data_IF_926611890248
#
_entry.id   IF_926611890248
#
_cell.length_a   1.000
_cell.length_b   1.000
_cell.length_c   1.000
_cell.angle_alpha   90.00
_cell.angle_beta   90.00
_cell.angle_gamma   90.00
#
_symmetry.space_group_name_H-M   'P 1'
#
loop_
_entity.id
_entity.type
_entity.pdbx_description
1 polymer ?
#
# COMPACT_ATOMS: atom_id res chain seq x y z
N UNK A 1 5.70 -18.41 -16.75
CA UNK A 1 5.48 -18.39 -15.45
C UNK A 1 5.65 -16.63 -14.79
N UNK A 2 4.33 -16.49 -14.42
CA UNK A 2 4.14 -14.58 -13.53
C UNK A 2 4.91 -14.81 -12.57
N UNK A 3 5.36 -13.86 -12.24
CA UNK A 3 6.22 -13.41 -10.96
C UNK A 3 5.83 -12.05 -10.37
N UNK A 4 5.42 -11.71 -9.05
CA UNK A 4 5.11 -10.83 -8.38
C UNK A 4 6.96 -10.44 -7.84
N UNK A 5 7.02 -9.49 -7.81
CA UNK A 5 8.00 -8.80 -7.21
C UNK A 5 8.15 -7.71 -6.49
N UNK A 6 8.46 -7.72 -5.02
CA UNK A 6 8.27 -6.60 -3.71
C UNK A 6 9.84 -6.28 -4.03
N UNK A 7 10.30 -5.04 -4.56
CA UNK A 7 11.34 -3.92 -4.29
C UNK A 7 11.27 -3.01 -2.88
N UNK A 8 12.54 -3.52 -2.33
CA UNK A 8 12.67 -1.83 -1.52
C UNK A 8 12.86 -0.54 -2.48
N UNK A 9 12.95 0.72 -1.73
CA UNK A 9 13.14 2.07 -2.23
C UNK A 9 14.21 1.68 -3.75
N UNK A 10 13.98 2.83 -4.41
CA UNK A 10 14.76 2.67 -5.74
C UNK A 10 15.42 4.17 -6.22
N UNK A 11 15.38 4.78 -4.96
CA UNK A 11 16.57 6.22 -4.90
C UNK A 11 18.11 6.16 -4.89
N UNK A 12 18.34 5.42 -4.03
CA UNK A 12 19.84 5.09 -3.71
C UNK A 12 20.26 3.42 -3.98
N UNK A 13 19.39 3.06 -4.37
CA UNK A 13 19.70 1.59 -4.67
C UNK A 13 18.90 1.04 -5.83
N UNK A 14 18.90 1.15 -6.97
CA UNK A 14 18.04 0.95 -7.91
C UNK A 14 18.40 -0.60 -8.54
N UNK A 15 17.50 -1.25 -8.19
CA UNK A 15 17.73 -2.35 -8.74
C UNK A 15 16.36 -3.16 -9.68
N UNK A 16 15.35 -2.39 -10.06
CA UNK A 16 14.10 -2.15 -10.47
C UNK A 16 14.90 -2.88 -12.12
N UNK A 17 15.83 -2.66 -12.79
CA UNK A 17 16.49 -2.31 -14.09
C UNK A 17 16.76 -3.94 -14.60
N UNK A 18 17.76 -4.62 -13.45
CA UNK A 18 18.11 -5.77 -13.01
C UNK A 18 17.26 -6.86 -12.45
N UNK A 19 16.19 -6.38 -12.10
CA UNK A 19 15.26 -6.93 -11.34
C UNK A 19 14.09 -7.55 -13.07
N UNK A 20 13.87 -6.17 -13.38
CA UNK A 20 13.02 -6.53 -14.84
C UNK A 20 13.53 -7.44 -15.67
N UNK A 21 15.23 -7.61 -16.29
CA UNK A 21 15.90 -7.75 -16.83
C UNK A 21 15.90 -9.23 -16.53
N UNK A 22 15.79 -10.02 -15.45
CA UNK A 22 15.62 -11.48 -15.09
C UNK A 22 14.13 -11.83 -14.72
N UNK A 23 13.87 -11.34 -15.26
CA UNK A 23 11.85 -11.99 -15.34
C UNK A 23 12.34 -12.30 -17.15
N UNK A 24 13.36 -11.83 -17.92
CA UNK A 24 12.97 -12.61 -19.34
C UNK A 24 12.20 -11.99 -20.03
N UNK A 25 11.31 -10.88 -19.72
CA UNK A 25 10.47 -10.10 -20.26
C UNK A 25 10.75 -9.74 -22.00
N UNK A 26 10.13 -9.98 -23.03
CA UNK A 26 10.69 -9.25 -24.39
C UNK A 26 9.82 -8.03 -24.74
N UNK A 27 8.82 -8.46 -24.56
CA UNK A 27 7.43 -7.30 -24.55
C UNK A 27 7.58 -5.84 -24.13
N UNK A 28 6.21 -5.35 -24.21
CA UNK A 28 5.86 -4.02 -23.56
C UNK A 28 5.84 -4.19 -22.40
N UNK A 29 6.00 -2.85 -21.55
CA UNK A 29 6.47 -3.19 -20.04
C UNK A 29 5.15 -1.97 -19.48
N UNK A 30 4.03 -1.95 -18.75
CA UNK A 30 3.10 -1.04 -18.78
C UNK A 30 4.07 -0.18 -17.37
N UNK A 31 3.90 0.94 -17.52
CA UNK A 31 4.67 1.75 -16.10
C UNK A 31 3.24 2.43 -15.27
N UNK A 32 3.29 2.12 -13.96
CA UNK A 32 2.53 3.17 -13.26
C UNK A 32 2.99 3.55 -12.33
N UNK A 33 3.46 5.23 -12.44
CA UNK A 33 3.53 6.36 -11.56
C UNK A 33 3.02 7.16 -11.39
N UNK A 34 1.43 7.23 -10.98
CA UNK A 34 0.83 8.42 -10.80
C UNK A 34 0.70 8.96 -9.37
N UNK A 35 1.38 8.17 -8.46
CA UNK A 35 2.00 8.91 -7.42
C UNK A 35 2.98 9.40 -7.53
N UNK A 36 3.63 10.40 -8.55
CA UNK A 36 4.28 11.08 -8.85
C UNK A 36 3.69 12.38 -9.09
N UNK A 37 2.52 12.39 -9.14
CA UNK A 37 1.44 13.17 -9.32
C UNK A 37 1.90 14.60 -10.97
N UNK A 38 2.47 15.64 -10.60
CA UNK A 38 3.11 16.82 -11.76
C UNK A 38 4.11 15.83 -12.19
N UNK A 39 4.67 15.09 -11.43
CA UNK A 39 6.14 15.11 -11.82
C UNK A 39 5.71 13.63 -12.63
N UNK A 40 5.03 12.96 -13.31
CA UNK A 40 4.25 11.84 -13.75
C UNK A 40 4.81 11.26 -14.81
N UNK A 41 5.14 12.87 -15.59
CA UNK A 41 5.91 12.92 -17.43
C UNK A 41 7.43 12.87 -16.92
N UNK A 42 7.97 12.39 -15.97
CA UNK A 42 9.21 13.03 -15.79
C UNK A 42 9.77 11.14 -15.70
N UNK A 43 9.29 10.13 -16.82
CA UNK A 43 9.69 8.85 -16.42
C UNK A 43 10.71 8.71 -17.37
N UNK A 44 11.75 9.13 -17.96
CA UNK A 44 12.50 9.17 -18.82
C UNK A 44 13.40 7.81 -18.33
N UNK A 45 14.32 8.58 -16.57
CA UNK A 45 15.31 7.59 -15.93
C UNK A 45 14.45 6.25 -15.68
N UNK A 46 12.92 5.82 -15.67
CA UNK A 46 12.42 4.37 -15.39
C UNK A 46 12.38 3.99 -16.52
N UNK A 47 11.63 4.92 -17.55
CA UNK A 47 11.92 3.99 -19.19
C UNK A 47 13.17 3.34 -19.73
N UNK A 48 14.18 3.66 -19.02
CA UNK A 48 15.99 3.79 -19.02
C UNK A 48 16.38 2.63 -18.94
N UNK A 49 15.89 2.46 -17.31
CA UNK A 49 15.79 1.12 -16.48
C UNK A 49 15.24 -0.21 -16.89
N UNK A 50 14.28 0.21 -18.20
CA UNK A 50 13.41 -1.13 -18.91
C UNK A 50 13.62 -1.23 -19.78
N UNK A 51 14.98 -0.72 -20.61
CA UNK A 51 15.49 -0.83 -21.74
C UNK A 51 14.43 0.09 -22.94
N UNK A 52 13.98 0.55 -22.36
CA UNK A 52 13.13 1.81 -23.71
C UNK A 52 11.82 1.12 -23.56
N UNK A 53 11.49 0.06 -23.08
CA UNK A 53 10.20 -1.27 -23.41
C UNK A 53 9.21 -0.45 -22.70
N UNK A 54 9.54 0.32 -21.69
CA UNK A 54 8.18 1.14 -21.14
C UNK A 54 7.21 2.17 -21.78
N UNK A 55 6.27 1.73 -21.09
CA UNK A 55 4.99 2.84 -21.80
C UNK A 55 3.97 2.80 -20.51
N UNK A 56 4.57 4.51 -20.35
CA UNK A 56 3.74 5.29 -19.17
C UNK A 56 1.87 5.65 -19.37
N UNK A 57 1.23 4.82 -18.20
CA UNK A 57 -0.65 4.23 -18.38
C UNK A 57 -0.86 5.84 -18.62
N UNK A 58 -0.04 7.07 -17.70
CA UNK A 58 -0.32 8.78 -17.37
C UNK A 58 -1.64 8.67 -16.56
N UNK A 59 -1.96 7.68 -15.72
CA UNK A 59 -2.99 7.64 -14.35
C UNK A 59 -3.46 9.14 -13.94
N UNK A 60 -2.70 9.47 -13.44
CA UNK A 60 -2.30 11.13 -12.97
C UNK A 60 -2.90 12.00 -14.03
N UNK A 61 -1.93 12.16 -15.26
CA UNK A 61 -2.66 12.96 -16.07
C UNK A 61 -4.41 12.91 -16.52
N UNK A 62 -4.30 11.53 -16.95
CA UNK A 62 -5.58 11.13 -16.99
C UNK A 62 -6.66 11.64 -16.23
N UNK A 63 -6.77 11.59 -15.10
CA UNK A 63 -7.34 12.02 -13.70
C UNK A 63 -7.35 13.53 -13.71
N UNK A 64 -6.75 14.34 -14.15
CA UNK A 64 -6.72 15.61 -14.67
C UNK A 64 -7.70 15.93 -15.81
N UNK A 65 -7.74 15.18 -16.64
CA UNK A 65 -8.53 15.25 -17.24
C UNK A 65 -10.14 15.07 -17.37
N UNK A 66 -10.34 14.03 -16.43
CA UNK A 66 -11.61 13.27 -16.39
C UNK A 66 -12.13 14.82 -15.34
N UNK A 67 -11.56 15.33 -13.94
CA UNK A 67 -11.50 16.39 -13.58
C UNK A 67 -11.84 17.90 -14.01
N UNK A 68 -11.41 17.86 -14.94
CA UNK A 68 -11.78 18.89 -16.02
C UNK A 68 -13.01 18.94 -16.94
N UNK A 69 -12.97 18.14 -17.26
CA UNK A 69 -14.09 17.78 -18.41
C UNK A 69 -15.48 16.95 -17.97
N UNK A 70 -15.50 16.31 -16.48
CA UNK A 70 -16.05 15.72 -15.83
C UNK A 70 -16.73 16.52 -14.67
N UNK A 71 -17.74 17.65 -14.26
CA UNK A 71 -17.94 18.43 -13.38
C UNK A 71 -18.57 17.77 -11.99
N UNK A 72 -19.39 17.05 -12.67
CA UNK A 72 -19.92 16.11 -11.27
C UNK A 72 -19.16 15.23 -10.83
N UNK A 73 -18.49 14.25 -11.43
CA UNK A 73 -17.13 13.59 -10.99
C UNK A 73 -16.45 14.57 -10.09
N UNK A 74 -15.96 15.38 -10.28
CA UNK A 74 -15.23 16.48 -10.29
C UNK A 74 -15.58 16.75 -8.35
N UNK A 75 -16.95 17.53 -8.57
CA UNK A 75 -17.63 17.82 -7.46
C UNK A 75 -18.00 16.58 -6.57
N UNK A 76 -18.37 14.85 -6.81
CA UNK A 76 -17.89 14.27 -5.77
C UNK A 76 -16.55 13.48 -5.14
N UNK A 77 -15.50 13.85 -6.06
CA UNK A 77 -14.39 13.61 -5.84
C UNK A 77 -13.75 14.53 -4.74
N UNK A 78 -13.96 15.93 -4.58
CA UNK A 78 -13.62 17.01 -4.08
C UNK A 78 -14.71 16.37 -2.53
N UNK A 79 -16.25 16.31 -2.34
CA UNK A 79 -17.02 15.86 -1.54
C UNK A 79 -16.11 14.67 -0.45
N UNK A 80 -15.60 13.35 -1.42
CA UNK A 80 -15.38 12.33 -0.87
C UNK A 80 -14.03 12.68 -0.26
N UNK A 81 -12.95 13.35 -0.56
CA UNK A 81 -12.01 13.96 0.08
C UNK A 81 -12.26 13.94 1.10
N UNK A 82 -13.03 15.28 1.27
CA UNK A 82 -13.20 15.78 2.32
C UNK A 82 -13.42 15.08 3.83
N UNK A 83 -14.68 14.34 3.51
CA UNK A 83 -15.36 13.00 4.21
C UNK A 83 -14.31 12.22 4.64
N UNK A 84 -13.38 11.68 3.87
CA UNK A 84 -12.13 10.94 3.98
C UNK A 84 -11.29 11.06 5.09
N UNK A 85 -10.73 12.56 4.55
CA UNK A 85 -10.15 13.60 5.82
C UNK A 85 -10.44 13.54 7.04
N UNK A 86 -11.78 13.94 7.28
CA UNK A 86 -12.96 13.78 8.45
C UNK A 86 -12.47 12.62 9.19
N UNK A 87 -12.91 11.65 8.22
CA UNK A 87 -13.03 10.31 9.32
C UNK A 87 -11.54 9.89 9.88
N UNK A 88 -10.31 10.31 8.83
CA UNK A 88 -9.33 9.85 9.26
C UNK A 88 -8.83 10.88 10.56
N UNK A 89 -9.03 11.51 10.24
CA UNK A 89 -8.84 12.88 11.78
C UNK A 89 -9.10 11.98 12.76
N UNK A 90 -11.11 11.36 13.05
CA UNK A 90 -11.36 10.98 14.56
C UNK A 90 -10.69 9.25 14.43
N UNK A 91 -10.82 8.45 13.20
CA UNK A 91 -9.83 7.53 13.71
C UNK A 91 -8.36 7.63 14.17
N UNK A 92 -7.53 8.30 13.67
CA UNK A 92 -6.20 8.29 14.28
C UNK A 92 -6.58 9.05 15.52
N UNK A 93 -7.44 10.06 16.35
CA UNK A 93 -7.64 10.16 17.66
C UNK A 93 -8.11 8.72 18.25
N UNK A 94 -9.00 8.08 17.95
CA UNK A 94 -9.17 7.11 18.78
C UNK A 94 -8.28 5.78 18.89
N UNK A 95 -7.33 6.07 17.59
CA UNK A 95 -6.20 4.77 17.17
C UNK A 95 -5.19 5.59 18.57
N UNK A 96 -4.84 6.04 18.49
CA UNK A 96 -3.97 6.89 19.50
C UNK A 96 -4.35 6.47 21.02
N UNK A 97 -5.65 6.71 21.45
CA UNK A 97 -6.11 6.82 22.26
C UNK A 97 -5.93 4.80 23.39
N UNK A 98 -6.41 3.94 22.01
CA UNK A 98 -6.22 2.70 21.98
C UNK A 98 -4.87 2.26 22.17
N UNK A 99 -3.76 3.15 21.72
CA UNK A 99 -2.49 2.10 21.59
C UNK A 99 -2.21 3.26 22.73
N UNK A 100 -2.44 4.25 23.13
CA UNK A 100 -1.70 4.52 24.72
C UNK A 100 -2.34 3.39 25.80
N UNK A 101 -3.97 3.32 25.48
CA UNK A 101 -4.19 2.00 26.55
C UNK A 101 -3.56 0.68 27.09
N UNK A 102 -3.00 0.23 25.59
CA UNK A 102 -2.11 -0.83 25.82
C UNK A 102 -0.86 -0.89 26.43
N UNK A 103 0.02 0.29 26.04
CA UNK A 103 1.21 0.49 26.65
C UNK A 103 1.19 0.68 28.39
N UNK A 104 0.08 1.51 28.74
CA UNK A 104 -0.31 1.79 29.96
C UNK A 104 -0.89 0.44 30.81
N UNK A 105 -1.48 -0.75 29.73
CA UNK A 105 -1.65 -1.66 30.72
C UNK A 105 -0.36 -2.64 30.90
N UNK A 106 0.20 -2.50 30.09
CA UNK A 106 1.27 -3.69 30.12
C UNK A 106 2.74 -2.89 30.96
N UNK A 107 2.53 -1.29 31.20
CA UNK A 107 3.73 -1.10 32.27
C UNK A 107 2.88 -1.33 33.75
N UNK A 108 1.73 -1.68 33.92
CA UNK A 108 0.55 -1.74 35.01
C UNK A 108 1.79 -2.80 35.93
N UNK A 109 1.59 -3.10 37.23
CA UNK A 109 1.73 -3.68 38.00
C UNK A 109 0.58 -4.72 38.30
N UNK A 110 0.30 -5.86 38.08
CA UNK A 110 -0.62 -6.94 38.31
C UNK A 110 -0.06 -7.91 39.32
N UNK A 111 -0.80 -7.58 40.71
CA UNK A 111 -0.27 -8.37 41.57
C UNK A 111 -1.08 -10.12 41.59
N UNK A 112 -2.35 -9.79 41.15
CA UNK A 112 -3.61 -10.68 40.91
C UNK A 112 -3.78 -11.14 39.50
N UNK A 113 -2.73 -11.36 38.66
CA UNK A 113 -2.43 -11.98 37.65
C UNK A 113 -3.87 -11.22 36.55
N UNK A 114 -4.06 -10.51 36.74
CA UNK A 114 -5.70 -9.67 35.20
C UNK A 114 -4.41 -9.10 34.15
N UNK A 115 -3.54 -9.12 34.52
CA UNK A 115 -2.05 -7.65 33.84
C UNK A 115 -2.39 -8.63 31.86
N UNK A 116 -1.93 -9.85 31.95
CA UNK A 116 -2.44 -10.33 30.80
C UNK A 116 -3.74 -10.70 29.59
N UNK A 117 -4.83 -10.60 30.85
CA UNK A 117 -5.79 -10.59 30.16
C UNK A 117 -6.83 -9.15 29.84
N UNK A 118 -6.06 -8.07 30.68
CA UNK A 118 -6.44 -6.43 30.07
C UNK A 118 -5.40 -6.44 29.36
N UNK A 119 -4.49 -6.76 28.81
CA UNK A 119 -3.55 -6.36 27.42
C UNK A 119 -3.92 -6.82 26.44
N UNK A 120 -4.56 -8.69 26.15
CA UNK A 120 -5.19 -9.15 25.30
C UNK A 120 -6.17 -7.75 24.87
N UNK A 121 -7.53 -7.64 26.24
CA UNK A 121 -8.67 -7.02 25.66
C UNK A 121 -8.30 -5.47 25.18
N UNK A 122 -7.00 -4.76 25.88
CA UNK A 122 -6.72 -3.55 25.07
C UNK A 122 -6.19 -3.77 23.74
N UNK A 123 -5.39 -4.97 23.16
CA UNK A 123 -5.00 -5.13 22.02
C UNK A 123 -6.17 -5.26 21.13
N UNK A 124 -7.16 -5.97 21.46
CA UNK A 124 -8.46 -5.87 20.62
C UNK A 124 -9.22 -4.59 20.78
N UNK A 125 -9.33 -3.93 21.65
CA UNK A 125 -9.80 -2.33 21.30
C UNK A 125 -9.35 -1.83 20.34
N UNK A 126 -8.11 -1.89 19.77
CA UNK A 126 -7.57 -1.78 19.13
C UNK A 126 -7.62 -2.20 17.57
N UNK A 127 -8.01 -3.60 17.64
CA UNK A 127 -8.37 -4.24 16.05
C UNK A 127 -10.03 -3.82 15.56
N UNK A 128 -10.54 -3.58 17.29
CA UNK A 128 -11.77 -3.20 16.74
C UNK A 128 -12.07 -1.05 16.28
N UNK A 129 -11.01 -0.73 16.79
CA UNK A 129 -11.17 0.96 15.94
C UNK A 129 -10.45 -0.04 14.21
N UNK A 130 -9.51 -0.38 13.99
CA UNK A 130 -9.27 -0.48 12.82
C UNK A 130 -10.17 -0.70 12.06
N UNK A 131 -11.34 -1.95 12.57
CA UNK A 131 -12.35 -2.82 11.92
C UNK A 131 -13.56 -1.80 11.71
N UNK A 132 -13.65 -1.06 12.58
CA UNK A 132 -14.77 0.40 12.41
C UNK A 132 -14.51 0.89 11.36
N UNK A 133 -12.79 1.77 11.65
CA UNK A 133 -12.41 2.48 10.19
C UNK A 133 -12.58 2.13 9.07
N UNK A 134 -12.42 0.51 8.54
CA UNK A 134 -12.55 0.01 7.50
C UNK A 134 -14.22 0.14 7.04
N UNK A 135 -14.71 -0.59 8.49
CA UNK A 135 -16.32 -0.34 7.70
C UNK A 135 -16.93 0.96 7.46
N UNK A 136 -16.59 2.20 7.71
CA UNK A 136 -16.95 3.37 7.47
C UNK A 136 -16.45 3.64 6.35
N UNK A 137 -15.18 3.56 6.21
CA UNK A 137 -14.48 3.67 4.29
C UNK A 137 -15.41 2.86 3.25
N UNK A 138 -15.47 1.81 3.46
CA UNK A 138 -16.24 0.84 2.82
C UNK A 138 -17.64 1.53 2.86
N UNK A 139 -18.34 1.70 3.55
CA UNK A 139 -19.72 2.94 3.29
C UNK A 139 -19.29 3.70 2.70
N UNK A 140 -18.21 4.92 2.71
CA UNK A 140 -17.93 6.19 2.20
C UNK A 140 -18.06 5.89 0.87
N UNK A 141 -17.13 4.25 0.32
CA UNK A 141 -17.30 4.43 -1.26
C UNK A 141 -18.31 3.86 -1.71
N UNK A 142 -19.05 3.55 -1.00
CA UNK A 142 -20.71 3.11 -1.20
C UNK A 142 -20.80 3.90 -1.44
N UNK A 143 -21.17 4.78 -0.52
CA UNK A 143 -21.81 6.29 -1.26
C UNK A 143 -21.43 7.39 -2.42
N UNK A 144 -20.48 7.07 -2.53
CA UNK A 144 -19.96 7.83 -3.56
C UNK A 144 -19.86 7.17 -4.82
N UNK A 145 -20.02 5.96 -5.37
CA UNK A 145 -20.20 5.34 -6.39
C UNK A 145 -21.90 5.04 -6.20
N UNK A 146 -22.20 5.32 -5.58
CA UNK A 146 -23.99 5.74 -5.60
C UNK A 146 -24.10 6.91 -6.18
N UNK A 147 -23.57 7.92 -5.58
CA UNK A 147 -24.16 9.35 -6.22
C UNK A 147 -23.19 10.07 -7.44
N UNK A 148 -21.80 9.32 -7.81
CA UNK A 148 -21.62 9.58 -8.93
C UNK A 148 -20.65 8.21 -9.92
N UNK A 149 -21.50 7.83 -10.20
CA UNK A 149 -21.11 6.00 -11.15
C UNK A 149 -20.25 6.50 -11.74
N UNK A 150 -19.39 5.29 -11.91
CA UNK A 150 -17.78 5.92 -12.57
C UNK A 150 -18.31 5.43 -14.44
N UNK A 151 -19.02 4.19 -14.50
CA UNK A 151 -19.38 3.94 -15.83
C UNK A 151 -20.27 5.16 -16.21
N UNK A 152 -21.07 5.99 -15.72
CA UNK A 152 -21.89 6.93 -16.21
C UNK A 152 -21.15 8.29 -16.68
N UNK A 153 -19.91 8.07 -16.65
CA UNK A 153 -18.73 9.15 -16.95
C UNK A 153 -18.94 8.70 -18.10
N UNK A 154 -18.83 9.16 -19.48
CA UNK A 154 -17.96 8.40 -21.00
C UNK A 154 -16.33 8.94 -20.45
N UNK A 155 -15.86 10.00 -20.14
CA UNK A 155 -14.79 10.48 -20.04
C UNK A 155 -13.97 9.42 -19.40
N UNK A 156 -14.30 8.69 -18.19
CA UNK A 156 -13.43 7.99 -17.91
C UNK A 156 -13.51 6.81 -18.41
N UNK A 157 -14.98 6.05 -19.00
CA UNK A 157 -14.78 5.32 -19.86
C UNK A 157 -13.87 5.17 -21.34
N UNK A 158 -13.94 6.20 -21.39
CA UNK A 158 -13.39 6.37 -22.93
C UNK A 158 -11.38 5.99 -22.12
N UNK A 159 -11.02 6.73 -21.43
CA UNK A 159 -9.58 6.38 -20.66
C UNK A 159 -9.37 5.07 -20.07
N UNK A 160 -10.51 4.27 -19.36
CA UNK A 160 -10.85 2.93 -19.26
C UNK A 160 -10.42 1.84 -20.69
N UNK A 161 -10.75 2.62 -21.50
CA UNK A 161 -10.82 1.44 -22.83
C UNK A 161 -9.28 1.72 -23.33
N UNK A 162 -8.44 2.69 -23.65
CA UNK A 162 -7.17 3.08 -23.40
C UNK A 162 -6.17 2.43 -23.10
N UNK A 163 -6.23 2.53 -21.60
CA UNK A 163 -5.91 1.82 -20.83
C UNK A 163 -5.88 0.22 -21.01
N UNK A 164 -6.64 -0.27 -20.94
CA UNK A 164 -7.03 -1.78 -21.15
C UNK A 164 -6.37 -2.14 -22.49
N UNK A 165 -6.56 -1.32 -23.95
CA UNK A 165 -5.49 -1.63 -24.86
C UNK A 165 -4.52 -1.74 -24.75
N UNK A 166 -3.94 -0.32 -23.97
CA UNK A 166 -2.26 -0.89 -23.84
C UNK A 166 -2.00 -1.87 -22.82
N UNK A 167 -2.82 -1.75 -21.62
CA UNK A 167 -2.05 -3.44 -21.19
C UNK A 167 -2.03 -4.57 -21.30
N UNK A 168 -3.50 -4.98 -22.61
CA UNK A 168 -3.40 -5.70 -23.36
C UNK A 168 -2.11 -6.28 -24.04
N UNK A 169 -1.20 -5.30 -24.66
CA UNK A 169 -0.67 -5.75 -25.39
C UNK A 169 1.23 -5.51 -24.71
N UNK A 170 0.96 -5.23 -23.20
CA UNK A 170 2.15 -5.33 -21.86
C UNK A 170 2.18 -6.67 -21.43
N UNK A 171 3.39 -7.57 -21.70
CA UNK A 171 3.56 -8.39 -20.82
C UNK A 171 4.18 -8.44 -19.54
N UNK A 172 4.31 -7.48 -19.12
CA UNK A 172 4.73 -6.95 -17.19
C UNK A 172 4.21 -5.69 -17.26
N UNK A 173 4.09 -5.33 -16.18
CA UNK A 173 3.70 -3.97 -15.02
C UNK A 173 4.58 -4.00 -14.00
N UNK A 174 4.85 -2.25 -14.35
CA UNK A 174 5.68 -1.73 -12.93
C UNK A 174 4.91 -0.99 -12.55
N UNK A 175 5.16 -0.91 -11.06
CA UNK A 175 4.21 -0.22 -10.09
C UNK A 175 5.29 0.87 -9.06
N UNK A 176 5.45 2.27 -9.55
CA UNK A 176 6.53 2.88 -8.43
C UNK A 176 5.89 3.46 -7.04
N UNK A 177 6.58 4.08 -6.94
CA UNK A 177 6.58 4.59 -5.68
C UNK A 177 5.72 6.16 -5.75
N UNK A 178 5.69 6.92 -4.55
CA UNK A 178 5.22 7.86 -4.68
C UNK A 178 3.89 8.25 -3.54
N UNK A 179 3.25 8.89 -3.88
CA UNK A 179 1.93 9.54 -3.22
C UNK A 179 0.63 7.82 -3.61
N UNK A 180 0.73 7.17 -2.58
CA UNK A 180 -0.44 6.20 -2.19
C UNK A 180 -1.53 6.41 -2.31
N UNK A 181 -1.55 7.46 -1.96
CA UNK A 181 -3.58 8.03 -1.64
C UNK A 181 -3.92 8.23 -3.61
N UNK A 182 -3.09 9.17 -4.12
CA UNK A 182 -3.31 9.18 -5.67
C UNK A 182 -3.16 7.66 -6.63
N UNK A 183 -1.72 7.41 -5.99
CA UNK A 183 -1.80 6.48 -6.77
C UNK A 183 -3.01 4.64 -6.52
N UNK A 184 -3.77 4.35 -5.51
CA UNK A 184 -4.71 3.92 -5.16
C UNK A 184 -6.06 4.29 -6.34
N UNK A 185 -6.39 5.36 -5.89
CA UNK A 185 -7.39 6.48 -6.26
C UNK A 185 -7.24 6.00 -8.13
N UNK A 186 -6.18 6.47 -8.53
CA UNK A 186 -6.15 6.55 -9.93
C UNK A 186 -6.10 5.19 -10.44
N UNK A 187 -5.72 3.91 -9.83
CA UNK A 187 -5.92 2.45 -10.08
C UNK A 187 -7.34 1.75 -10.14
N UNK A 188 -8.29 3.00 -9.01
CA UNK A 188 -9.47 2.33 -9.38
C UNK A 188 -10.06 2.91 -9.51
N UNK A 189 -10.14 4.00 -10.24
CA UNK A 189 -10.96 4.87 -11.16
C UNK A 189 -10.88 4.58 -12.67
N UNK A 190 -9.41 4.37 -13.05
CA UNK A 190 -9.39 3.74 -13.97
C UNK A 190 -9.41 2.18 -14.35
N UNK A 191 -9.50 1.45 -13.02
CA UNK A 191 -9.55 -0.02 -13.75
C UNK A 191 -8.64 -0.61 -13.44
N UNK A 192 -7.77 -0.44 -13.42
CA UNK A 192 -6.43 -0.86 -14.11
C UNK A 192 -6.15 -2.34 -13.00
N UNK A 193 -6.75 -3.45 -13.95
CA UNK A 193 -6.34 -4.80 -13.55
C UNK A 193 -4.95 -5.29 -13.75
N UNK A 194 -4.35 -6.11 -12.97
CA UNK A 194 -3.33 -7.31 -13.13
C UNK A 194 -3.35 -8.28 -13.05
N UNK A 195 -3.56 -8.80 -14.07
CA UNK A 195 -3.65 -10.30 -14.80
C UNK A 195 -2.65 -11.20 -14.24
N UNK A 196 -3.27 -12.23 -13.66
CA UNK A 196 -2.20 -13.25 -12.99
C UNK A 196 -0.96 -13.54 -13.59
N UNK A 197 -1.45 -13.52 -15.16
CA UNK A 197 -0.33 -14.08 -15.73
C UNK A 197 0.81 -13.09 -16.24
N UNK A 198 0.41 -11.55 -15.63
CA UNK A 198 1.59 -10.91 -15.81
C UNK A 198 2.30 -10.91 -14.79
N UNK A 199 4.02 -10.74 -15.19
CA UNK A 199 4.59 -10.36 -14.23
C UNK A 199 4.16 -8.77 -13.59
N UNK A 200 4.69 -8.84 -12.22
CA UNK A 200 4.28 -7.62 -11.61
C UNK A 200 5.54 -7.02 -10.87
N UNK A 201 6.23 -6.20 -11.03
CA UNK A 201 7.43 -5.60 -10.21
C UNK A 201 7.03 -3.90 -9.69
N UNK A 202 6.98 -3.85 -8.00
CA UNK A 202 6.59 -2.65 -7.57
C UNK A 202 7.51 -2.43 -6.01
N UNK A 203 7.53 -1.27 -6.06
CA UNK A 203 8.55 -0.51 -4.81
C UNK A 203 7.88 0.54 -4.00
N UNK A 204 8.55 0.74 -3.02
CA UNK A 204 7.44 2.09 -1.92
C UNK A 204 5.95 1.69 -2.28
N UNK A 205 5.37 2.80 -2.35
CA UNK A 205 3.73 2.50 -2.58
C UNK A 205 3.25 1.79 -3.62
N UNK A 206 3.94 1.82 -4.35
CA UNK A 206 3.48 0.32 -5.58
C UNK A 206 3.60 -1.15 -4.86
N UNK A 207 4.23 -1.22 -4.00
CA UNK A 207 3.93 -2.29 -2.77
C UNK A 207 3.52 -2.34 -2.29
N UNK A 208 3.27 -1.50 -1.53
CA UNK A 208 2.08 -1.51 -0.59
C UNK A 208 0.41 -1.64 -1.63
N UNK A 209 0.41 -0.84 -2.45
CA UNK A 209 -0.63 -0.66 -3.30
C UNK A 209 -0.86 -2.57 -3.62
N UNK A 210 0.38 -3.22 -3.74
CA UNK A 210 -0.14 -4.49 -4.13
C UNK A 210 -0.69 -5.97 -2.89
N UNK A 211 -0.75 -5.71 -1.67
CA UNK A 211 -0.84 -5.90 -0.62
C UNK A 211 -2.41 -6.08 -0.01
N UNK A 212 -2.77 -6.59 0.83
CA UNK A 212 -4.37 -6.38 1.59
C UNK A 212 -4.86 -4.88 2.06
N UNK A 213 -3.77 -4.70 2.80
CA UNK A 213 -4.24 -3.68 3.84
C UNK A 213 -2.84 -2.54 3.70
N UNK A 214 -3.24 -1.27 3.49
CA UNK A 214 -1.97 -0.36 3.12
C UNK A 214 -1.91 0.58 4.45
N UNK A 215 -0.77 0.39 5.01
CA UNK A 215 -0.79 0.81 6.52
C UNK A 215 0.35 2.32 5.70
N UNK A 216 0.36 3.64 6.78
CA UNK A 216 0.64 4.70 7.08
C UNK A 216 1.64 4.91 7.96
N UNK A 217 2.78 4.67 7.96
CA UNK A 217 3.61 4.90 9.61
C UNK A 217 4.98 5.86 8.93
N UNK A 218 5.03 6.54 10.40
CA UNK A 218 6.53 7.45 10.13
C UNK A 218 6.34 7.94 11.80
N UNK A 219 7.02 6.57 12.06
CA UNK A 219 7.79 7.41 14.00
C UNK A 219 8.61 8.58 14.26
N UNK A 220 9.00 9.06 13.42
CA UNK A 220 10.22 9.97 13.63
C UNK A 220 9.09 11.42 13.04
N UNK A 221 7.68 11.40 13.04
CA UNK A 221 7.23 12.84 12.47
C UNK A 221 6.64 13.34 13.77
N UNK A 222 7.26 14.83 14.61
CA UNK A 222 7.52 15.24 15.28
C UNK A 222 6.01 15.77 15.72
N UNK A 223 5.43 15.65 14.99
CA UNK A 223 3.80 16.38 15.22
C UNK A 223 2.42 15.26 14.46
N UNK A 224 1.62 14.96 15.15
CA UNK A 224 0.42 14.26 14.55
C UNK A 224 0.19 12.47 15.38
N UNK A 225 -0.82 11.75 14.72
CA UNK A 225 -0.76 10.50 15.38
C UNK A 225 0.61 9.66 15.45
N UNK A 226 0.75 9.13 16.63
CA UNK A 226 2.69 8.85 16.34
C UNK A 226 2.18 6.97 15.45
N UNK A 227 1.17 6.28 16.42
CA UNK A 227 0.80 5.36 15.93
C UNK A 227 0.54 5.10 14.29
N UNK A 228 1.33 4.15 13.89
CA UNK A 228 0.39 3.61 12.27
C UNK A 228 -0.56 3.48 11.85
N UNK A 229 -0.65 3.47 10.99
CA UNK A 229 -2.84 4.71 10.49
C UNK A 229 -3.13 3.05 9.48
N UNK A 230 -3.68 2.72 9.99
CA UNK A 230 -4.56 1.75 8.19
C UNK A 230 -5.05 3.16 7.39
N UNK A 231 -4.70 3.09 6.20
CA UNK A 231 -4.87 3.95 5.17
C UNK A 231 -6.29 3.38 4.59
N UNK A 232 -6.19 2.33 3.83
CA UNK A 232 -6.73 1.51 2.79
C UNK A 232 -6.83 0.66 2.36
N UNK A 233 -7.48 -0.25 1.82
CA UNK A 233 -6.95 -1.59 0.83
C UNK A 233 -6.21 -1.49 -0.41
N UNK A 234 -5.60 -2.58 -0.37
CA UNK A 234 -4.53 -2.45 -1.58
C UNK A 234 -5.31 -3.05 -2.83
N UNK A 235 -4.75 -3.62 -3.42
CA UNK A 235 -5.45 -4.64 -4.48
C UNK A 235 -5.25 -6.10 -4.48
N UNK A 236 -5.24 -6.30 -3.04
CA UNK A 236 -5.35 -7.56 -2.72
C UNK A 236 -4.05 -8.91 -3.45
N UNK A 237 -3.70 -8.59 -4.73
CA UNK A 237 -2.67 -9.16 -5.14
C UNK A 237 -1.61 -10.59 -4.41
N UNK A 238 -0.88 -9.85 -3.59
CA UNK A 238 -0.26 -10.52 -2.22
C UNK A 238 -1.21 -10.58 -0.84
N UNK A 239 -1.74 -11.26 -0.53
CA UNK A 239 -2.90 -11.57 0.14
C UNK A 239 -1.77 -12.17 1.91
N UNK A 240 -2.27 -11.53 2.94
CA UNK A 240 -1.61 -12.18 4.63
C UNK A 240 -0.46 -11.16 4.54
N UNK A 241 -0.32 -10.19 3.52
CA UNK A 241 1.26 -8.97 3.61
C UNK A 241 0.80 -7.76 3.80
N UNK A 242 1.78 -7.21 4.86
CA UNK A 242 1.96 -5.86 4.98
C UNK A 242 3.03 -5.29 4.32
N UNK A 243 3.18 -4.55 3.42
CA UNK A 243 4.21 -3.87 3.00
C UNK A 243 4.97 -3.00 3.78
N UNK A 244 5.82 -2.95 4.17
CA UNK A 244 7.07 -1.75 5.16
C UNK A 244 8.11 -1.25 4.54
N UNK A 245 7.61 -0.19 3.04
CA UNK A 245 8.91 0.27 2.51
C UNK A 245 9.48 1.47 3.50
N UNK A 246 10.89 1.38 3.03
CA UNK A 246 11.82 2.04 4.04
C UNK A 246 11.42 1.82 5.72
N UNK A 247 11.80 0.64 6.18
CA UNK A 247 10.72 0.28 7.15
C UNK A 247 12.04 1.27 8.40
N UNK A 248 13.59 0.45 7.61
CA UNK A 248 14.58 1.27 9.12
C UNK A 248 14.67 3.04 8.82
N UNK A 249 14.42 3.81 8.09
CA UNK A 249 14.15 4.94 8.49
C UNK A 249 12.98 5.67 8.68
N UNK A 250 11.96 4.90 8.44
CA UNK A 250 10.29 5.03 9.13
C UNK A 250 9.72 4.57 10.74
N UNK A 251 10.25 3.54 11.07
CA UNK A 251 9.58 2.70 11.88
C UNK A 251 11.21 2.61 13.15
N UNK A 252 10.65 3.13 14.45
CA UNK A 252 11.39 2.49 15.43
C UNK A 252 11.76 0.99 15.76
N UNK A 253 12.19 0.51 14.60
CA UNK A 253 12.61 -0.89 15.16
C UNK A 253 13.25 -1.63 16.11
N UNK A 254 13.81 -0.91 17.35
CA UNK A 254 14.78 -1.10 18.28
C UNK A 254 13.81 -1.05 19.27
N UNK A 255 12.65 0.03 19.01
CA UNK A 255 11.66 -0.38 19.84
C UNK A 255 10.50 -1.59 19.94
N UNK A 256 11.18 -2.62 20.56
CA UNK A 256 10.72 -3.88 20.34
C UNK A 256 8.94 -4.00 21.10
N UNK A 257 8.90 -3.15 22.09
CA UNK A 257 7.97 -3.22 22.66
C UNK A 257 6.38 -2.72 21.45
N UNK A 258 6.83 -1.17 20.99
CA UNK A 258 6.24 -0.81 20.16
C UNK A 258 6.15 -1.62 18.55
N UNK A 259 6.87 -2.28 18.85
CA UNK A 259 7.24 -3.06 17.45
C UNK A 259 5.91 -4.53 17.67
N UNK A 260 5.86 -4.94 18.93
CA UNK A 260 5.39 -5.79 19.22
C UNK A 260 3.78 -5.84 19.11
N UNK A 261 3.52 -4.46 19.47
CA UNK A 261 2.20 -4.22 19.52
C UNK A 261 1.55 -3.49 18.01
N UNK A 262 2.83 -3.09 17.48
CA UNK A 262 2.46 -3.40 15.83
C UNK A 262 1.79 -4.82 14.89
N UNK A 263 2.94 -5.45 15.22
CA UNK A 263 2.80 -7.11 15.06
C UNK A 263 1.77 -7.69 15.14
N UNK A 264 1.22 -7.34 16.80
CA UNK A 264 -0.23 -8.16 16.91
C UNK A 264 -1.28 -7.63 16.87
N UNK A 265 -0.88 -6.29 16.76
CA UNK A 265 -2.71 -5.33 15.86
C UNK A 265 -2.48 -6.18 14.32
N UNK A 266 -1.76 -6.93 13.58
CA UNK A 266 -1.64 -7.13 11.84
C UNK A 266 -1.30 -8.66 12.45
N UNK A 267 -2.38 -9.49 13.38
CA UNK A 267 -1.79 -10.84 14.06
C UNK A 267 -2.20 -11.97 12.55
N UNK A 268 -2.96 -11.39 11.87
CA UNK A 268 -3.25 -12.24 10.53
C UNK A 268 -1.91 -11.84 9.37
N UNK A 269 -1.45 -11.15 9.14
CA UNK A 269 -0.52 -10.06 8.29
C UNK A 269 1.02 -10.63 8.86
N UNK A 270 1.76 -10.95 7.52
CA UNK A 270 3.19 -11.00 7.59
C UNK A 270 3.50 -9.07 7.18
N UNK A 271 4.37 -8.65 8.46
CA UNK A 271 4.68 -7.54 8.04
C UNK A 271 6.18 -7.15 7.34
N UNK A 272 6.00 -7.28 6.39
CA UNK A 272 7.24 -7.33 5.25
C UNK A 272 8.07 -6.33 4.91
N UNK A 273 9.32 -5.86 5.63
CA UNK A 273 10.05 -5.15 5.66
C UNK A 273 10.96 -5.00 4.23
N UNK A 274 10.71 -4.02 3.64
CA UNK A 274 11.05 -3.24 2.49
C UNK A 274 12.25 -2.30 2.51
N UNK A 275 13.73 -2.28 2.92
CA UNK A 275 14.09 -1.25 2.87
C UNK A 275 15.43 -1.38 1.47
N UNK A 276 16.35 -0.64 1.56
CA UNK A 276 16.96 -0.18 0.06
C UNK A 276 17.48 -1.63 0.47
N UNK A 277 17.82 -2.02 -1.17
CA UNK A 277 18.53 -3.02 -2.03
C UNK A 277 17.44 -4.39 -1.79
N UNK A 278 16.46 -4.49 -1.28
CA UNK A 278 15.30 -5.42 -1.01
C UNK A 278 14.88 -6.08 -2.20
N UNK A 279 14.50 -7.14 -2.07
CA UNK A 279 13.89 -7.85 -3.54
C UNK A 279 13.76 -9.23 -2.98
N UNK A 280 12.30 -9.58 -2.87
CA UNK A 280 11.21 -10.45 -2.25
C UNK A 280 10.26 -11.03 -3.79
N UNK A 281 10.45 -11.88 -3.98
CA UNK A 281 10.16 -12.63 -5.56
C UNK A 281 9.12 -13.47 -5.00
N UNK A 282 7.90 -13.66 -5.77
CA UNK A 282 6.97 -14.15 -5.48
C UNK A 282 6.23 -15.26 -7.20
N UNK A 283 7.12 -16.74 -7.46
CA UNK A 283 6.72 -16.89 -8.24
C UNK A 283 5.15 -17.66 -8.74
N UNK A 284 4.55 -17.85 -9.97
CA UNK A 284 3.32 -18.44 -10.10
C UNK A 284 2.17 -18.57 -9.22
N UNK A 285 2.08 -17.12 -8.63
CA UNK A 285 0.79 -16.72 -7.75
C UNK A 285 1.17 -17.34 -6.25
N UNK A 286 2.29 -17.41 -5.82
CA UNK A 286 2.41 -17.69 -4.60
C UNK A 286 2.48 -16.54 -3.33
N UNK A 287 1.97 -17.11 -2.94
CA UNK A 287 1.55 -15.55 -1.47
C UNK A 287 2.41 -16.03 -0.60
N UNK A 288 2.87 -16.94 -0.07
CA UNK A 288 3.74 -17.16 0.96
C UNK A 288 5.27 -16.28 1.21
N UNK A 289 5.47 -15.95 2.18
CA UNK A 289 6.93 -14.82 2.16
C UNK A 289 8.16 -16.08 1.92
N UNK A 290 9.11 -15.74 0.77
CA UNK A 290 10.39 -16.52 0.68
C UNK A 290 11.25 -16.34 1.54
N UNK A 291 11.87 -17.63 1.41
CA UNK A 291 13.21 -17.67 2.28
C UNK A 291 13.80 -16.49 2.36
N UNK A 292 14.51 -15.66 3.52
CA UNK A 292 15.73 -14.70 3.56
C UNK A 292 14.22 -13.42 3.39
N UNK A 293 13.56 -13.34 3.43
CA UNK A 293 12.43 -12.20 3.74
C UNK A 293 12.71 -11.89 4.86
N UNK A 294 12.20 -10.69 5.08
CA UNK A 294 12.65 -9.68 6.79
C UNK A 294 11.59 -9.54 7.11
N UNK A 295 10.73 -9.83 8.37
CA UNK A 295 9.90 -9.22 8.66
C UNK A 295 9.88 -8.59 9.80
N UNK A 296 8.65 -8.54 10.70
CA UNK A 296 8.27 -8.26 12.11
C UNK A 296 7.63 -9.13 12.53
N UNK A 297 8.39 -9.76 14.01
CA UNK A 297 7.69 -10.81 14.26
C UNK A 297 6.68 -10.36 15.46
N UNK A 298 6.17 -11.18 16.43
CA UNK A 298 4.63 -11.16 17.20
C UNK A 298 5.67 -10.65 19.02
N UNK A 299 6.76 -10.48 18.61
CA UNK A 299 7.70 -10.12 19.73
C UNK A 299 8.28 -8.99 19.58
N UNK A 300 8.45 -8.40 18.40
CA UNK A 300 8.95 -6.78 17.98
C UNK A 300 9.73 -6.83 17.54
N UNK A 301 10.68 -7.97 17.36
CA UNK A 301 12.17 -8.16 16.73
C UNK A 301 11.94 -8.44 15.29
N UNK A 302 13.34 -7.69 14.34
CA UNK A 302 13.04 -8.54 13.13
C UNK A 302 13.59 -9.44 13.11
N UNK A 303 13.36 -10.55 12.11
CA UNK A 303 13.47 -12.09 11.92
C UNK A 303 13.39 -12.01 10.40
N UNK A 304 14.10 -13.46 9.82
CA UNK A 304 14.13 -13.81 8.64
C UNK A 304 13.66 -15.13 8.46
N UNK A 305 12.75 -14.90 7.35
CA UNK A 305 11.76 -16.10 6.95
C UNK A 305 12.82 -17.67 6.69
N UNK A 306 13.10 -18.27 7.33
CA UNK A 306 13.41 -19.83 6.93
C UNK A 306 14.92 -19.78 7.26
N UNK A 307 14.96 -18.63 8.58
CA UNK A 307 16.37 -19.03 9.37
C UNK A 307 15.65 -19.28 10.77
N UNK A 308 16.33 -20.06 11.07
CA UNK A 308 15.78 -20.44 12.88
C UNK A 308 16.38 -19.84 13.92
#
# INVERSE_FOLDING_TARGET
MSTTILLGPQRFTTTVGATVRSLGVTGRIAMVNSGWEERESDDAELAGHLDGRGVNLRLHHRMMDVLAKDQHFAAAAVAFRDRMDELRAFYGIRLQAAIDAVHAVAHRTSIHAVGPIAEESAMEAVREVDRWYAAELEELYGSVRATAPLDESGTIGWHRGEIGALLDECEAVVIAGGNVRTLLRTLRVFDVTLRPEQSVVAWSAGAMALTDEVVLFHDFTPHGVAAAELHDRGLGRLPGIVALPHAKRRLLLDDHERMSVLARRFAEHRLLLLDDGAVVRFPDGATELPVGARVIDRTGHVSVVGVA
#
